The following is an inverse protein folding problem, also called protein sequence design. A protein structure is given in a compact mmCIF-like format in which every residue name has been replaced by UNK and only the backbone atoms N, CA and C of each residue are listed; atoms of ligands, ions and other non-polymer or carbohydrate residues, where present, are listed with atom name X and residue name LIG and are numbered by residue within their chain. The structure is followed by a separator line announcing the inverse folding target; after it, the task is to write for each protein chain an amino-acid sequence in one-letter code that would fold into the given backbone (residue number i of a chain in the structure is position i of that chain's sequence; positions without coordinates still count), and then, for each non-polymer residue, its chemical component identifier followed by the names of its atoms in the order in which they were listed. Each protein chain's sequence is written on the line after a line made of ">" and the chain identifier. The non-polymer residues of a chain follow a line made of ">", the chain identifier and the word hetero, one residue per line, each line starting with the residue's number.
data_IF_480130048301
#
_entry.id   IF_480130048301
#
_cell.length_a   1.000
_cell.length_b   1.000
_cell.length_c   1.000
_cell.angle_alpha   90.00
_cell.angle_beta   90.00
_cell.angle_gamma   90.00
#
_symmetry.space_group_name_H-M   'P 1'
#
loop_
_entity.id
_entity.type
_entity.pdbx_description
1 polymer ?
#
# COMPACT_ATOMS: atom_id res chain seq x y z
N UNK A 1 4.17 -6.98 13.70
CA UNK A 1 4.96 -7.29 12.48
C UNK A 1 5.39 -5.78 12.04
N UNK A 2 6.60 -6.08 11.45
CA UNK A 2 7.32 -4.75 10.96
C UNK A 2 7.41 -4.40 9.23
N UNK A 3 7.15 -3.23 8.79
CA UNK A 3 6.54 -2.81 7.77
C UNK A 3 7.17 -1.69 7.19
N UNK A 4 7.56 -1.84 6.27
CA UNK A 4 8.10 -0.41 5.11
C UNK A 4 7.19 0.48 4.88
N UNK A 5 6.78 1.69 5.08
CA UNK A 5 6.08 2.76 4.35
C UNK A 5 6.88 3.70 3.83
N UNK A 6 6.15 3.96 2.01
CA UNK A 6 6.45 4.66 1.29
C UNK A 6 5.72 6.08 1.25
N UNK A 7 6.08 7.39 0.58
CA UNK A 7 5.27 7.98 0.70
C UNK A 7 4.59 8.43 2.17
N UNK A 8 5.05 8.50 3.06
CA UNK A 8 5.27 8.50 4.64
C UNK A 8 4.89 10.22 4.17
N UNK A 9 5.10 11.25 4.03
CA UNK A 9 4.97 12.59 3.89
C UNK A 9 4.15 13.32 3.00
N UNK A 10 3.37 11.85 2.38
CA UNK A 10 2.07 12.60 1.55
C UNK A 10 0.84 12.49 2.23
N UNK A 11 -0.26 13.12 1.92
CA UNK A 11 -1.58 12.95 2.45
C UNK A 11 -2.19 11.50 3.16
N UNK A 12 -2.49 10.13 2.11
CA UNK A 12 -2.58 9.08 3.09
C UNK A 12 -1.43 8.27 3.67
N UNK A 13 0.27 8.74 2.79
CA UNK A 13 1.01 7.80 3.50
C UNK A 13 1.21 8.51 5.52
N UNK A 14 0.69 10.21 5.23
CA UNK A 14 0.78 10.76 6.88
C UNK A 14 -0.24 9.97 7.93
N UNK A 15 -1.86 9.67 7.61
CA UNK A 15 -2.24 9.21 8.20
C UNK A 15 -2.20 7.56 8.08
N UNK A 16 -1.68 6.70 7.25
CA UNK A 16 -1.08 5.52 7.82
C UNK A 16 -0.52 5.49 8.81
N UNK A 17 0.73 6.17 8.55
CA UNK A 17 2.11 6.37 9.49
C UNK A 17 1.48 6.75 11.45
N UNK A 18 0.33 7.67 10.81
CA UNK A 18 0.11 7.81 12.32
C UNK A 18 -0.85 6.90 13.23
N UNK A 19 -1.69 6.01 12.00
CA UNK A 19 -2.35 5.08 12.82
C UNK A 19 -1.52 3.75 12.81
N UNK A 20 -0.45 3.40 12.08
CA UNK A 20 0.69 2.52 12.55
C UNK A 20 1.09 2.47 13.61
N UNK A 21 1.65 4.33 13.81
CA UNK A 21 2.52 4.51 15.48
C UNK A 21 1.39 3.94 16.16
N UNK A 22 -0.03 4.02 16.28
CA UNK A 22 -0.86 3.91 17.51
C UNK A 22 -1.06 2.34 17.35
N UNK A 23 -0.51 1.47 16.66
CA UNK A 23 -1.26 0.23 16.09
C UNK A 23 -0.23 -1.03 17.08
N UNK A 24 -1.14 -1.38 17.88
CA UNK A 24 -0.18 -2.36 18.65
C UNK A 24 0.24 -3.55 18.08
N UNK A 25 -0.39 -4.02 17.35
CA UNK A 25 0.21 -5.34 16.83
C UNK A 25 1.30 -4.96 15.48
N UNK A 26 1.94 -3.48 14.93
CA UNK A 26 3.07 -3.36 14.21
C UNK A 26 3.78 -2.57 15.65
N UNK A 27 4.69 -3.53 14.79
CA UNK A 27 6.25 -3.05 16.23
C UNK A 27 7.50 -2.14 15.74
N UNK A 28 7.03 -2.17 14.17
CA UNK A 28 8.19 -1.27 14.08
C UNK A 28 7.63 -0.51 12.09
N UNK A 29 8.47 0.88 12.01
CA UNK A 29 7.86 1.16 10.61
C UNK A 29 8.91 1.63 10.18
N UNK A 30 9.42 1.11 9.17
CA UNK A 30 10.80 1.84 8.51
C UNK A 30 9.75 2.62 7.09
N UNK A 31 9.71 3.86 7.37
CA UNK A 31 9.78 4.87 6.00
C UNK A 31 10.88 5.31 5.46
N UNK A 32 10.70 4.86 4.27
CA UNK A 32 11.18 5.35 2.74
C UNK A 32 11.19 6.37 2.37
N UNK A 33 11.54 7.46 2.23
CA UNK A 33 11.31 8.71 1.85
C UNK A 33 12.35 9.54 0.99
N UNK A 34 12.10 10.44 0.73
CA UNK A 34 13.03 11.15 -0.38
C UNK A 34 13.23 12.79 0.34
N UNK A 35 12.50 13.05 1.50
CA UNK A 35 12.43 14.22 2.43
C UNK A 35 12.47 13.42 4.03
N UNK A 36 13.14 14.33 4.32
CA UNK A 36 13.24 14.05 5.96
C UNK A 36 11.40 13.97 6.65
N UNK A 37 10.97 13.12 7.94
CA UNK A 37 9.96 13.51 8.36
C UNK A 37 10.26 14.67 9.00
N UNK A 38 8.69 14.67 9.69
CA UNK A 38 8.57 15.58 11.02
C UNK A 38 9.05 15.31 11.93
N UNK A 39 9.44 15.90 12.48
CA UNK A 39 10.19 15.28 13.85
C UNK A 39 9.06 14.96 15.04
N UNK A 40 7.87 15.12 14.78
CA UNK A 40 6.80 14.67 15.87
C UNK A 40 6.88 13.53 15.57
N UNK A 41 7.18 12.56 14.33
CA UNK A 41 6.97 11.12 14.10
C UNK A 41 7.86 10.28 15.43
N UNK A 42 9.05 11.11 15.67
CA UNK A 42 9.90 10.24 16.51
C UNK A 42 9.54 10.67 18.25
N UNK A 43 9.37 11.49 18.16
CA UNK A 43 8.82 12.21 19.56
C UNK A 43 7.39 11.79 20.14
N UNK A 44 6.49 11.59 19.07
CA UNK A 44 5.13 10.76 19.26
C UNK A 44 5.21 9.03 19.20
N UNK A 45 5.86 8.85 18.71
CA UNK A 45 6.11 7.09 18.77
C UNK A 45 6.29 6.64 19.55
N UNK A 46 6.02 5.72 20.43
CA UNK A 46 6.99 4.66 21.69
C UNK A 46 8.17 4.85 21.36
N UNK A 47 9.49 5.30 22.07
CA UNK A 47 10.74 5.25 21.49
C UNK A 47 11.42 4.30 20.73
N UNK A 48 11.51 4.28 19.44
CA UNK A 48 12.11 3.75 18.73
C UNK A 48 11.07 3.10 17.63
N UNK A 49 9.56 3.63 17.97
CA UNK A 49 9.03 3.05 16.65
C UNK A 49 9.46 2.99 15.01
N UNK A 50 9.61 4.14 14.78
CA UNK A 50 9.74 4.97 13.49
C UNK A 50 11.17 4.86 12.89
N UNK A 51 11.82 4.33 11.76
CA UNK A 51 13.29 4.66 11.49
C UNK A 51 12.84 5.22 10.10
N UNK A 52 13.34 6.58 10.33
CA UNK A 52 13.41 6.75 8.90
C UNK A 52 14.84 6.42 7.96
N UNK A 53 14.48 6.44 6.90
CA UNK A 53 15.51 6.10 5.52
C UNK A 53 15.54 6.76 4.92
N UNK A 54 16.48 7.49 4.21
CA UNK A 54 16.34 8.16 3.31
C UNK A 54 16.87 8.29 1.88
N UNK A 55 16.34 8.04 1.05
CA UNK A 55 16.24 6.94 0.14
C UNK A 55 15.95 7.96 -1.32
N UNK A 56 16.59 8.07 -2.37
CA UNK A 56 15.95 9.23 -3.29
C UNK A 56 15.36 8.46 -4.73
N UNK A 57 15.94 7.64 -4.93
CA UNK A 57 16.10 6.33 -6.20
C UNK A 57 15.53 5.60 -6.30
N UNK A 58 14.75 4.84 -6.04
CA UNK A 58 13.47 4.14 -6.06
C UNK A 58 13.46 3.25 -7.06
N UNK A 59 14.51 3.69 -8.27
CA UNK A 59 14.11 2.55 -9.40
C UNK A 59 15.69 1.59 -9.11
N UNK A 60 16.34 1.85 -7.89
CA UNK A 60 17.71 0.96 -7.88
C UNK A 60 18.15 0.93 -6.08
N UNK A 61 18.14 -0.40 -5.31
CA UNK A 61 17.87 -0.25 -3.97
C UNK A 61 19.84 -0.98 -3.33
N UNK A 62 20.11 -0.25 -3.35
CA UNK A 62 21.51 -0.42 -2.69
C UNK A 62 21.28 -1.71 -1.54
N UNK A 63 22.73 -2.68 -1.75
CA UNK A 63 22.19 -3.87 -0.99
C UNK A 63 22.50 -3.53 0.47
N UNK A 64 23.82 -2.41 1.05
CA UNK A 64 23.39 -2.56 2.28
C UNK A 64 21.95 -1.82 2.83
N UNK A 65 21.38 -1.27 2.11
CA UNK A 65 19.75 -0.86 2.77
C UNK A 65 18.60 -2.56 2.72
N UNK A 66 19.03 -3.07 1.70
CA UNK A 66 18.14 -4.75 1.57
C UNK A 66 18.35 -5.33 2.77
N UNK A 67 19.70 -5.75 2.77
CA UNK A 67 20.49 -6.38 3.95
C UNK A 67 19.92 -5.78 5.58
N UNK A 68 20.26 -4.38 5.44
CA UNK A 68 19.73 -3.52 6.70
C UNK A 68 17.95 -4.42 6.91
N UNK A 69 17.18 -4.08 5.90
CA UNK A 69 15.86 -4.56 6.21
C UNK A 69 15.93 -6.03 6.26
N UNK A 70 16.28 -6.66 5.53
CA UNK A 70 16.61 -7.83 5.88
C UNK A 70 16.56 -8.67 7.16
N UNK A 71 17.82 -8.28 7.81
CA UNK A 71 17.78 -7.83 8.87
C UNK A 71 17.11 -7.91 10.26
N UNK A 72 16.78 -6.53 10.10
CA UNK A 72 15.22 -5.93 10.59
C UNK A 72 13.91 -6.66 10.70
N UNK A 73 14.43 -7.86 9.95
CA UNK A 73 13.35 -8.87 10.04
C UNK A 73 11.96 -8.08 9.18
N UNK A 74 11.77 -7.54 8.35
CA UNK A 74 10.88 -6.50 7.82
C UNK A 74 9.76 -7.66 6.78
N UNK A 75 7.78 -7.47 7.27
CA UNK A 75 7.42 -8.51 6.88
C UNK A 75 6.51 -7.89 5.66
N UNK A 76 6.39 -6.65 5.57
CA UNK A 76 5.32 -6.52 4.62
C UNK A 76 5.93 -4.81 4.08
N UNK A 77 5.34 -4.15 2.86
CA UNK A 77 5.63 -2.55 2.51
C UNK A 77 3.72 -2.54 2.38
N UNK A 78 3.33 -1.05 2.84
CA UNK A 78 2.43 -0.44 2.41
C UNK A 78 3.10 0.53 1.30
N UNK A 79 2.90 0.91 0.24
CA UNK A 79 3.30 1.42 -1.23
C UNK A 79 2.07 2.58 -0.91
N UNK A 80 2.75 4.19 -0.85
CA UNK A 80 1.88 5.38 -0.54
C UNK A 80 2.66 6.33 -1.65
N UNK A 81 3.51 6.10 -1.97
CA UNK A 81 4.22 6.62 -3.37
C UNK A 81 3.11 7.10 -4.23
N UNK A 82 2.58 8.40 -4.92
CA UNK A 82 2.40 8.90 -5.76
C UNK A 82 2.58 9.84 -6.03
N UNK A 83 2.39 10.95 -7.20
CA UNK A 83 2.16 12.49 -7.64
C UNK A 83 0.66 12.39 -7.55
N UNK A 84 0.56 14.21 -7.16
CA UNK A 84 -0.62 14.59 -7.70
C UNK A 84 -1.87 13.92 -7.83
N UNK A 85 -3.13 14.31 -7.55
CA UNK A 85 -4.32 13.63 -8.05
C UNK A 85 -4.75 13.58 -9.89
N UNK A 86 -3.97 14.48 -10.09
CA UNK A 86 -3.84 14.55 -11.76
C UNK A 86 -2.27 14.42 -12.38
N UNK A 87 -2.82 13.51 -13.21
CA UNK A 87 -1.44 13.73 -14.29
C UNK A 87 -0.87 14.54 -15.03
N UNK A 88 0.07 15.06 -14.92
CA UNK A 88 0.60 16.32 -15.33
C UNK A 88 1.15 15.83 -16.50
N UNK A 89 0.45 15.87 -18.16
CA UNK A 89 0.35 15.22 -19.45
C UNK A 89 1.97 15.63 -19.95
N UNK A 90 2.54 16.64 -19.58
CA UNK A 90 3.76 17.63 -19.84
C UNK A 90 4.79 16.62 -19.13
N UNK A 91 4.69 15.58 -17.98
CA UNK A 91 5.26 14.97 -17.71
C UNK A 91 5.27 13.24 -17.39
N UNK A 92 4.56 13.37 -18.35
CA UNK A 92 4.14 11.94 -18.62
C UNK A 92 5.61 10.66 -18.32
N UNK A 93 6.75 10.47 -18.44
CA UNK A 93 7.61 9.97 -18.44
C UNK A 93 7.85 9.86 -16.81
N UNK A 94 7.71 10.92 -16.16
CA UNK A 94 8.05 11.02 -14.86
C UNK A 94 7.01 10.24 -14.04
N UNK A 95 5.43 10.90 -14.54
CA UNK A 95 4.61 9.84 -13.60
C UNK A 95 4.47 8.76 -14.12
N UNK A 96 4.57 7.89 -14.93
CA UNK A 96 4.90 6.80 -15.53
C UNK A 96 6.28 6.18 -14.75
N UNK A 97 7.21 6.75 -14.74
CA UNK A 97 8.15 6.10 -13.89
C UNK A 97 7.64 6.10 -12.22
N UNK A 98 7.16 7.18 -11.66
CA UNK A 98 6.84 7.11 -10.57
C UNK A 98 5.57 6.27 -9.88
N UNK A 99 4.76 6.25 -10.72
CA UNK A 99 3.57 5.12 -10.44
C UNK A 99 3.28 3.86 -11.23
N UNK A 100 4.06 3.80 -12.12
CA UNK A 100 4.40 1.86 -12.58
C UNK A 100 5.75 1.59 -12.24
N UNK A 101 6.90 2.08 -12.76
CA UNK A 101 8.27 1.31 -12.82
C UNK A 101 8.89 1.32 -11.22
N UNK A 102 8.42 2.71 -10.66
CA UNK A 102 8.85 2.70 -8.83
C UNK A 102 8.54 1.58 -8.26
N UNK A 103 7.12 1.41 -8.18
CA UNK A 103 6.06 0.07 -7.30
C UNK A 103 7.02 -1.10 -8.03
N UNK A 104 7.31 -1.47 -9.30
CA UNK A 104 7.46 -2.76 -9.80
C UNK A 104 8.85 -3.01 -9.26
N UNK A 105 9.66 -2.08 -9.16
CA UNK A 105 11.37 -2.26 -9.12
C UNK A 105 11.08 -2.63 -7.60
N UNK A 106 10.48 -1.94 -6.78
CA UNK A 106 10.76 -1.99 -5.18
C UNK A 106 10.66 -3.51 -5.00
N UNK A 107 8.93 -3.98 -5.57
CA UNK A 107 8.18 -5.24 -5.34
C UNK A 107 9.10 -6.81 -6.15
N UNK A 108 10.12 -6.36 -6.99
CA UNK A 108 10.97 -7.25 -7.80
C UNK A 108 12.12 -7.45 -6.48
N UNK A 109 12.39 -6.40 -6.08
CA UNK A 109 13.79 -6.50 -4.94
C UNK A 109 13.02 -6.96 -3.74
N UNK A 110 12.03 -6.58 -3.30
CA UNK A 110 11.43 -6.67 -1.75
C UNK A 110 11.14 -8.45 -2.15
N UNK A 111 10.60 -8.89 -3.07
CA UNK A 111 10.42 -10.14 -3.50
C UNK A 111 11.41 -10.96 -3.72
N UNK A 112 12.70 -10.67 -3.92
CA UNK A 112 14.01 -11.47 -4.16
C UNK A 112 14.67 -11.37 -2.86
N UNK A 113 14.34 -10.68 -2.01
CA UNK A 113 15.44 -10.16 -0.72
C UNK A 113 15.20 -10.82 0.45
N UNK A 114 14.23 -9.65 1.04
CA UNK A 114 13.10 -9.70 1.74
C UNK A 114 12.21 -10.70 2.01
N UNK A 115 11.80 -11.46 0.38
CA UNK A 115 10.50 -12.26 1.25
C UNK A 115 10.78 -13.68 1.20
N UNK A 116 12.01 -14.23 0.36
CA UNK A 116 12.91 -14.69 0.31
C UNK A 116 13.95 -15.60 2.14
N UNK A 117 13.69 -14.87 2.61
CA UNK A 117 14.40 -14.21 4.21
C UNK A 117 12.95 -14.96 5.07
N UNK A 118 11.86 -14.95 4.71
CA UNK A 118 10.92 -15.35 5.65
C UNK A 118 10.54 -16.58 5.79
N UNK A 119 9.68 -17.19 5.99
CA UNK A 119 9.47 -18.94 6.68
C UNK A 119 8.14 -18.72 7.09
N UNK A 120 7.13 -19.75 6.81
CA UNK A 120 5.39 -20.06 7.06
C UNK A 120 5.75 -21.01 8.76
N UNK A 121 7.28 -21.03 8.87
CA UNK A 121 7.36 -22.07 10.00
C UNK A 121 7.74 -21.50 11.42
N UNK A 122 7.53 -19.54 10.78
CA UNK A 122 7.89 -19.06 11.92
C UNK A 122 6.33 -17.91 12.16
N UNK A 123 5.52 -18.38 11.81
CA UNK A 123 4.04 -18.16 12.08
C UNK A 123 3.61 -18.37 13.14
N UNK A 124 3.11 -17.46 14.21
CA UNK A 124 2.11 -16.55 13.91
C UNK A 124 3.19 -15.20 14.05
N UNK A 125 4.38 -15.88 14.84
CA UNK A 125 5.43 -14.55 15.15
C UNK A 125 5.93 -13.89 14.17
N UNK A 126 6.22 -14.01 13.26
CA UNK A 126 6.76 -13.61 11.77
C UNK A 126 5.28 -13.97 10.73
N UNK A 127 4.71 -12.69 10.11
CA UNK A 127 3.75 -13.14 8.99
C UNK A 127 4.36 -13.43 8.04
N UNK A 128 3.68 -14.12 7.47
CA UNK A 128 3.81 -14.80 6.27
C UNK A 128 2.85 -14.94 4.93
N UNK A 129 2.92 -14.67 3.81
CA UNK A 129 4.35 -14.28 2.98
C UNK A 129 4.51 -12.92 3.00
N UNK A 130 5.46 -12.50 2.85
CA UNK A 130 5.59 -10.92 2.63
C UNK A 130 4.47 -9.89 1.79
N UNK A 131 3.95 -9.18 2.52
CA UNK A 131 2.47 -8.29 2.23
C UNK A 131 2.95 -6.99 1.22
N UNK A 132 3.08 -7.26 0.10
CA UNK A 132 3.23 -5.43 -0.56
C UNK A 132 1.70 -4.71 -0.89
N UNK A 133 1.47 -3.94 -0.34
CA UNK A 133 -0.12 -3.19 -0.07
C UNK A 133 0.03 -2.05 -1.04
N UNK A 134 -0.46 -2.05 -2.46
CA UNK A 134 -0.63 -1.22 -2.91
C UNK A 134 -1.65 -0.31 -3.22
N UNK A 135 -1.46 0.98 -2.95
CA UNK A 135 -2.63 2.09 -2.75
C UNK A 135 -2.93 2.21 -4.28
N UNK A 136 -4.36 1.89 -5.18
CA UNK A 136 -4.28 2.06 -6.06
C UNK A 136 -5.21 2.80 -6.41
N UNK A 137 -6.70 3.05 -7.62
CA UNK A 137 -7.50 3.76 -7.68
C UNK A 137 -8.88 3.30 -7.66
N UNK A 138 -9.89 3.41 -7.93
CA UNK A 138 -11.01 2.96 -8.32
C UNK A 138 -11.37 3.13 -9.72
N UNK A 139 -11.75 1.73 -10.52
CA UNK A 139 -11.66 1.63 -12.09
C UNK A 139 -10.30 1.26 -12.34
N UNK A 140 -9.60 0.86 -11.96
CA UNK A 140 -8.01 0.79 -12.06
C UNK A 140 -8.29 -0.03 -13.78
N UNK A 141 -7.67 -0.21 -14.80
CA UNK A 141 -7.68 -0.90 -16.07
C UNK A 141 -6.74 -1.51 -16.27
N UNK A 142 -6.00 -2.58 -16.34
CA UNK A 142 -5.11 -3.76 -16.94
C UNK A 142 -4.97 -3.90 -17.99
N UNK A 143 -6.50 -3.64 -19.00
CA UNK A 143 -6.44 -3.90 -20.30
C UNK A 143 -5.85 -2.17 -21.25
N UNK A 144 -4.80 -2.23 -21.20
CA UNK A 144 -4.05 -0.93 -21.88
C UNK A 144 -4.61 -0.92 -23.24
N UNK A 145 -5.46 -1.72 -23.97
CA UNK A 145 -5.97 -1.19 -25.63
C UNK A 145 -7.33 -1.02 -25.39
N UNK A 146 -7.83 -1.47 -24.40
CA UNK A 146 -9.25 -1.09 -23.28
C UNK A 146 -9.77 0.65 -23.59
N UNK A 147 -10.70 1.54 -24.74
CA UNK A 147 -10.59 2.89 -24.79
C UNK A 147 -12.21 2.95 -23.64
N UNK A 148 -11.50 4.17 -22.86
CA UNK A 148 -12.34 4.59 -21.65
C UNK A 148 -13.41 6.13 -21.76
N UNK A 149 -14.02 6.03 -21.46
CA UNK A 149 -14.65 7.47 -21.90
C UNK A 149 -14.04 8.74 -20.48
N UNK A 150 -14.04 8.07 -19.40
CA UNK A 150 -13.52 8.87 -17.92
C UNK A 150 -11.90 8.39 -18.18
N UNK A 151 -11.34 9.45 -17.60
CA UNK A 151 -9.95 9.13 -16.90
C UNK A 151 -8.99 8.10 -18.03
N UNK A 152 -9.06 8.19 -19.08
CA UNK A 152 -8.33 7.04 -19.75
C UNK A 152 -6.76 6.71 -19.24
N UNK A 153 -5.91 7.69 -19.45
CA UNK A 153 -4.45 7.18 -19.13
C UNK A 153 -4.37 7.14 -17.58
N UNK A 154 -5.28 7.55 -16.36
CA UNK A 154 -5.18 7.66 -15.26
C UNK A 154 -5.19 6.01 -14.49
N UNK A 155 -6.43 5.31 -15.01
CA UNK A 155 -6.57 3.87 -15.14
C UNK A 155 -6.04 3.50 -15.52
N UNK A 156 -5.64 3.58 -16.88
CA UNK A 156 -4.50 2.73 -17.53
C UNK A 156 -3.37 2.75 -16.69
N UNK A 157 -2.52 3.82 -16.67
CA UNK A 157 -1.57 3.95 -15.64
C UNK A 157 -1.56 2.90 -14.10
N UNK A 158 -2.91 3.16 -13.44
CA UNK A 158 -2.90 2.06 -12.22
C UNK A 158 -2.98 1.31 -12.41
N UNK A 159 -3.83 0.51 -13.70
CA UNK A 159 -4.04 -0.96 -14.07
C UNK A 159 -2.88 -1.44 -14.61
N UNK A 160 -1.96 -0.91 -15.29
CA UNK A 160 -0.14 -0.92 -15.95
C UNK A 160 0.58 -1.36 -14.15
N UNK A 161 0.48 -0.27 -13.61
CA UNK A 161 1.14 -0.84 -12.13
C UNK A 161 0.92 -1.97 -11.25
N UNK A 162 -0.74 -2.36 -11.14
CA UNK A 162 -1.45 -3.71 -10.55
C UNK A 162 -0.91 -4.94 -11.33
N UNK A 163 -0.70 -4.96 -12.53
CA UNK A 163 -0.73 -5.89 -13.39
C UNK A 163 1.10 -6.55 -13.27
N UNK A 164 1.87 -5.33 -13.33
CA UNK A 164 3.29 -5.42 -12.99
C UNK A 164 3.18 -6.22 -11.30
N UNK A 165 2.96 -5.34 -10.76
CA UNK A 165 2.74 -5.87 -9.01
C UNK A 165 2.26 -7.44 -8.95
N UNK A 166 1.21 -7.92 -9.66
CA UNK A 166 0.33 -9.29 -9.93
C UNK A 166 1.86 -10.15 -10.37
N UNK A 167 2.45 -9.75 -11.57
CA UNK A 167 3.09 -10.61 -12.36
C UNK A 167 4.56 -10.76 -11.29
N UNK A 168 5.07 -9.69 -10.45
CA UNK A 168 5.87 -9.75 -9.44
C UNK A 168 5.42 -11.03 -8.60
N UNK A 169 4.42 -10.86 -7.99
CA UNK A 169 3.69 -11.71 -7.18
C UNK A 169 3.76 -13.71 -7.62
N UNK A 170 2.90 -13.61 -8.93
CA UNK A 170 3.14 -14.90 -9.46
C UNK A 170 4.23 -15.63 -9.77
N UNK A 171 5.52 -15.07 -10.32
CA UNK A 171 6.85 -15.52 -9.70
C UNK A 171 7.11 -15.56 -8.54
N UNK A 172 7.15 -14.93 -7.79
CA UNK A 172 7.98 -14.62 -6.17
C UNK A 172 8.31 -16.44 -6.11
N UNK A 173 9.68 -16.72 -5.35
CA UNK A 173 9.90 -18.01 -5.14
C UNK A 173 8.78 -18.38 -3.90
N UNK A 174 9.12 -19.77 -4.11
CA UNK A 174 7.94 -20.50 -3.15
C UNK A 174 9.11 -21.03 -2.11
N UNK A 175 8.62 -20.60 -1.06
CA UNK A 175 9.29 -21.14 0.20
C UNK A 175 8.63 -22.09 0.63
N UNK A 176 9.26 -23.41 1.23
CA UNK A 176 8.68 -24.45 1.67
C UNK A 176 7.02 -24.86 1.15
N UNK A 177 6.90 -24.59 -0.35
CA UNK A 177 5.87 -24.99 -0.90
C UNK A 177 4.76 -23.54 -1.14
N UNK A 178 5.06 -22.66 -0.27
CA UNK A 178 3.93 -21.68 -0.67
C UNK A 178 5.02 -20.01 -1.33
N UNK A 179 4.37 -19.48 -2.04
CA UNK A 179 4.64 -18.08 -2.68
C UNK A 179 5.06 -17.32 -1.84
N UNK A 180 6.65 -16.55 -1.46
CA UNK A 180 7.02 -16.15 -0.43
C UNK A 180 6.40 -14.52 -0.77
N UNK A 181 5.81 -13.94 -1.86
CA UNK A 181 5.71 -12.67 -1.84
C UNK A 181 3.60 -12.80 -2.41
N UNK A 182 3.19 -11.47 -1.69
CA UNK A 182 1.93 -11.34 -2.04
C UNK A 182 1.71 -9.59 -2.11
N UNK A 183 1.32 -9.10 -3.23
CA UNK A 183 0.97 -8.18 -3.96
C UNK A 183 -0.51 -8.13 -3.48
N UNK A 184 -1.52 -7.23 -2.41
CA UNK A 184 -3.02 -6.83 -2.37
C UNK A 184 -3.43 -5.04 -3.28
N UNK A 185 -4.14 -5.01 -4.04
CA UNK A 185 -4.40 -3.74 -4.38
C UNK A 185 -5.44 -3.27 -3.99
N UNK A 186 -6.06 -1.80 -3.49
CA UNK A 186 -6.49 -1.09 -2.47
C UNK A 186 -7.35 -0.23 -3.56
N UNK A 187 -8.11 -0.59 -4.45
CA UNK A 187 -9.05 -0.38 -5.48
C UNK A 187 -9.49 1.48 -4.77
N UNK A 188 -9.35 2.22 -4.06
CA UNK A 188 -10.21 2.98 -3.25
C UNK A 188 -10.41 4.64 -4.35
N UNK A 189 -11.82 5.17 -3.88
CA UNK A 189 -12.09 5.85 -4.83
C UNK A 189 -11.11 7.28 -4.08
N UNK A 190 -11.95 8.52 -4.32
CA UNK A 190 -11.75 9.47 -3.75
C UNK A 190 -11.40 9.91 -2.64
N UNK A 191 -10.16 9.93 -2.15
CA UNK A 191 -9.54 9.75 -0.66
C UNK A 191 -10.16 11.33 -0.14
N UNK A 192 -10.74 11.31 0.71
CA UNK A 192 -11.32 12.42 1.57
C UNK A 192 -11.14 12.80 2.89
N UNK A 193 -11.10 14.04 3.41
CA UNK A 193 -10.88 13.92 4.56
C UNK A 193 -12.04 13.45 5.70
N UNK A 194 -11.78 13.43 6.88
CA UNK A 194 -12.67 12.73 7.82
C UNK A 194 -13.99 13.79 8.22
N UNK A 195 -15.36 13.70 7.84
CA UNK A 195 -15.99 14.41 8.28
C UNK A 195 -16.93 14.24 9.29
N UNK A 196 -18.27 14.77 9.54
CA UNK A 196 -19.05 14.25 9.65
C UNK A 196 -19.56 13.12 9.71
N UNK A 197 -19.95 11.81 10.02
CA UNK A 197 -19.99 10.73 9.87
C UNK A 197 -20.91 10.05 8.78
N UNK A 198 -22.47 11.13 9.13
CA UNK A 198 -23.58 10.99 8.45
C UNK A 198 -23.24 11.42 6.68
N UNK A 199 -22.75 12.73 6.39
CA UNK A 199 -21.99 13.40 5.45
C UNK A 199 -20.78 12.56 4.61
N UNK A 200 -19.87 12.12 5.53
CA UNK A 200 -19.05 10.94 4.92
C UNK A 200 -19.51 9.95 4.18
N UNK A 201 -20.40 8.99 4.78
CA UNK A 201 -20.91 7.96 4.41
C UNK A 201 -22.43 8.67 3.16
N UNK A 202 -22.89 9.21 3.48
CA UNK A 202 -23.66 10.36 1.80
C UNK A 202 -23.05 10.00 0.62
N UNK A 203 -21.64 10.94 0.90
CA UNK A 203 -21.01 10.89 -0.12
C UNK A 203 -20.29 9.49 -0.59
N UNK A 204 -19.68 9.12 0.13
CA UNK A 204 -19.36 7.39 0.00
C UNK A 204 -20.31 6.50 -0.85
N UNK A 205 -21.87 7.04 0.12
CA UNK A 205 -22.66 6.08 -1.02
C UNK A 205 -22.95 6.60 -2.33
N UNK A 206 -22.71 7.57 -2.93
CA UNK A 206 -23.28 8.30 -3.97
C UNK A 206 -21.97 8.53 -5.19
N UNK A 207 -20.81 8.79 -4.61
CA UNK A 207 -19.60 8.99 -5.35
C UNK A 207 -18.53 7.58 -4.72
N UNK A 208 -17.95 6.94 -5.45
CA UNK A 208 -16.61 6.09 -5.16
C UNK A 208 -15.46 7.02 -4.33
N UNK A 209 -15.81 6.80 -3.21
CA UNK A 209 -14.54 7.69 -2.38
C UNK A 209 -14.46 6.96 -0.92
N UNK A 210 -13.53 7.60 -0.03
CA UNK A 210 -13.32 6.99 1.12
C UNK A 210 -12.97 7.92 1.82
N UNK A 211 -12.78 8.00 3.39
CA UNK A 211 -12.75 9.13 4.12
C UNK A 211 -10.76 8.15 4.56
N UNK A 212 -10.01 9.21 4.76
CA UNK A 212 -8.35 9.15 4.59
C UNK A 212 -7.98 7.53 5.45
N UNK A 213 -8.49 8.09 7.22
CA UNK A 213 -8.51 6.88 8.36
C UNK A 213 -9.11 5.76 7.69
N UNK A 214 -10.01 5.87 7.38
CA UNK A 214 -10.55 4.05 6.74
C UNK A 214 -9.26 3.63 5.78
N UNK A 215 -9.44 4.67 4.93
CA UNK A 215 -8.60 3.48 3.66
C UNK A 215 -6.51 3.24 4.39
N UNK A 216 -6.62 4.15 5.45
CA UNK A 216 -5.66 4.03 6.18
C UNK A 216 -5.63 2.58 7.54
N UNK A 217 -6.33 2.30 7.69
CA UNK A 217 -7.09 0.91 8.25
C UNK A 217 -6.93 -0.62 7.65
N UNK A 218 -7.86 0.45 6.12
CA UNK A 218 -7.84 -0.87 4.92
C UNK A 218 -6.63 -1.30 4.77
N UNK A 219 -5.32 -0.46 4.82
CA UNK A 219 -4.83 -0.66 4.62
C UNK A 219 -3.75 -1.26 5.07
N UNK A 220 -3.53 -1.13 6.85
CA UNK A 220 -2.75 -2.03 7.65
C UNK A 220 -3.91 -3.55 8.09
N UNK A 221 -4.68 -3.55 8.12
CA UNK A 221 -5.58 -4.82 7.70
C UNK A 221 -5.17 -5.61 6.97
N UNK A 222 -5.16 -5.27 5.53
CA UNK A 222 -4.23 -5.68 4.35
C UNK A 222 -3.05 -6.11 4.53
N UNK A 223 -2.01 -5.32 5.47
CA UNK A 223 -0.72 -6.02 6.03
C UNK A 223 -0.53 -7.05 6.65
N UNK A 224 -1.50 -6.97 7.72
CA UNK A 224 -1.54 -7.73 8.90
C UNK A 224 -2.11 -8.82 8.24
N UNK A 225 -2.81 -8.94 7.45
CA UNK A 225 -3.99 -10.37 7.60
C UNK A 225 -4.31 -10.95 6.20
N UNK A 226 -3.98 -10.16 5.26
CA UNK A 226 -4.57 -10.60 3.39
C UNK A 226 -5.73 -10.15 3.41
N UNK A 227 -6.14 -10.71 2.39
CA UNK A 227 -7.50 -10.05 2.11
C UNK A 227 -8.81 -10.78 2.54
N UNK A 228 -8.36 -11.93 3.19
CA UNK A 228 -9.33 -12.98 3.92
C UNK A 228 -9.79 -13.77 2.89
N UNK A 229 -9.31 -14.03 1.86
CA UNK A 229 -9.61 -15.24 0.61
C UNK A 229 -8.29 -14.98 -0.77
N UNK A 230 -8.01 -16.10 -0.01
CA UNK A 230 -5.99 -17.04 -0.54
C UNK A 230 -6.65 -16.23 -2.56
N UNK A 231 -8.00 -16.07 -3.22
CA UNK A 231 -7.49 -15.92 -4.35
C UNK A 231 -7.69 -14.72 -4.82
N UNK A 232 -8.40 -13.34 -3.95
CA UNK A 232 -8.27 -12.30 -4.25
C UNK A 232 -7.13 -11.37 -3.83
N UNK A 233 -7.00 -10.57 -4.38
CA UNK A 233 -5.79 -9.75 -4.49
C UNK A 233 -6.44 -8.45 -4.88
N UNK A 234 -7.30 -7.79 -5.21
CA UNK A 234 -8.22 -6.35 -5.11
C UNK A 234 -9.09 -6.47 -4.07
N UNK A 235 -8.71 -5.86 -3.24
CA UNK A 235 -9.93 -4.95 -3.07
C UNK A 235 -10.50 -3.79 -3.27
N UNK A 236 -12.01 -3.69 -3.57
CA UNK A 236 -12.18 -2.77 -4.35
C UNK A 236 -13.07 -1.54 -3.41
N UNK A 237 -13.21 -0.43 -3.67
CA UNK A 237 -13.65 0.97 -3.00
C UNK A 237 -14.66 0.01 -1.80
N UNK A 238 -15.44 -0.46 -1.76
CA UNK A 238 -16.98 -1.24 -0.90
C UNK A 238 -16.11 -1.73 -0.15
N UNK A 239 -15.05 -2.37 -0.31
CA UNK A 239 -14.68 -3.18 0.25
C UNK A 239 -13.08 -2.88 1.48
N UNK A 240 -12.93 -1.73 1.05
CA UNK A 240 -11.65 -1.00 1.92
C UNK A 240 -12.42 -0.09 2.79
N UNK A 241 -14.22 0.05 2.76
CA UNK A 241 -15.28 1.16 3.82
C UNK A 241 -14.99 0.29 5.25
N UNK A 242 -14.95 -1.16 4.87
CA UNK A 242 -14.98 -1.92 6.20
C UNK A 242 -16.44 -2.01 6.76
N UNK A 243 -16.41 -3.32 7.67
CA UNK A 243 -17.42 -3.49 8.56
C UNK A 243 -18.49 -2.60 9.13
N UNK A 244 -18.01 -1.56 9.85
CA UNK A 244 -18.63 -0.62 10.69
C UNK A 244 -19.35 0.23 9.32
N UNK A 245 -18.87 0.37 8.37
CA UNK A 245 -19.59 1.11 7.11
C UNK A 245 -21.08 0.05 6.61
N UNK A 246 -20.86 -1.16 6.60
CA UNK A 246 -21.41 -2.15 5.68
C UNK A 246 -22.51 -2.46 7.09
N UNK A 247 -22.88 -2.20 8.25
CA UNK A 247 -23.39 -2.59 8.95
C UNK A 247 -24.73 -0.85 9.28
N UNK A 248 -23.78 0.29 8.68
CA UNK A 248 -24.55 1.51 8.36
C UNK A 248 -25.29 1.40 7.42
N UNK A 249 -24.79 0.90 6.41
CA UNK A 249 -25.62 1.06 5.37
C UNK A 249 -26.51 0.01 5.06
N UNK A 250 -26.69 -1.17 6.01
CA UNK A 250 -27.47 -2.16 6.04
C UNK A 250 -29.06 -1.53 6.34
N UNK A 251 -29.00 -0.88 7.84
CA UNK A 251 -29.91 -0.09 8.02
C UNK A 251 -30.88 0.96 7.46
N UNK A 252 -30.62 0.82 6.16
CA UNK A 252 -31.73 1.46 5.41
C UNK A 252 -31.94 0.98 3.84
N UNK A 253 -32.59 -0.46 4.21
CA UNK A 253 -33.40 -1.07 3.61
C UNK A 253 -34.92 -1.60 4.09
#
# INVERSE_FOLDING_TARGET
>A
MKIILTGATGYVGTEILDQAIAHNYIEHIYCITRKPLDRKYFAKAAKGKVTELIHENFGNYEDSLMQFLKDAGVEGCIWCMGPKTHPDPAKRAEEEKIRISYPIAAAEVFSGYLATALSPQLMPKRKFPFRFIFISAYGAEQDQFRSLWMWNDWRKMKGAAEKGLFDVADHSEMIQGHRCFETIALRSGQVIKPGDAIGTILWEATVPSISVDRLAKAALRAALTGTGDEKKRILENKECLGSDWAMVNTLTL
#
